data_IF_811298803776
#
_entry.id   IF_811298803776
#
_cell.length_a   1.000
_cell.length_b   1.000
_cell.length_c   1.000
_cell.angle_alpha   90.00
_cell.angle_beta   90.00
_cell.angle_gamma   90.00
#
_symmetry.space_group_name_H-M   'P 1'
#
loop_
_entity.id
_entity.type
_entity.pdbx_description
1 polymer ?
#
# COMPACT_ATOMS: atom_id res chain seq x y z
N UNK A 1 17.16 5.03 -5.50
CA UNK A 1 16.49 4.68 -4.29
C UNK A 1 16.16 3.75 -4.12
N UNK A 2 16.35 2.59 -3.25
CA UNK A 2 15.70 1.54 -3.25
C UNK A 2 14.33 1.62 -2.23
N UNK A 3 13.48 0.70 -2.44
CA UNK A 3 12.30 0.31 -2.28
C UNK A 3 11.63 -0.90 -2.14
N UNK A 4 11.78 -1.46 -0.82
CA UNK A 4 11.41 -2.51 -0.17
C UNK A 4 9.96 -2.99 -0.19
N UNK A 5 9.28 -4.13 -0.71
CA UNK A 5 8.05 -4.48 -0.70
C UNK A 5 8.18 -5.81 -1.03
N UNK A 6 7.20 -6.52 -0.54
CA UNK A 6 6.32 -7.61 -0.68
C UNK A 6 5.43 -7.98 -1.75
N UNK A 7 5.27 -8.69 -2.70
CA UNK A 7 4.17 -8.99 -3.20
C UNK A 7 3.44 -10.16 -3.24
N UNK A 8 2.34 -10.33 -2.91
CA UNK A 8 1.36 -11.11 -1.89
C UNK A 8 -0.07 -11.67 -3.49
N UNK A 9 -0.07 -12.78 -3.30
CA UNK A 9 -1.25 -13.01 -3.84
C UNK A 9 -2.25 -13.76 -2.91
N UNK A 10 -3.73 -13.06 -3.16
CA UNK A 10 -4.84 -14.07 -2.71
C UNK A 10 -6.09 -14.04 -3.08
N UNK A 11 -6.94 -15.00 -3.64
CA UNK A 11 -8.46 -15.24 -3.81
C UNK A 11 -8.53 -14.39 -5.54
N UNK A 12 -7.16 -14.49 -6.11
CA UNK A 12 -7.53 -13.73 -7.21
C UNK A 12 -7.06 -12.04 -7.25
N UNK A 13 -6.71 -11.44 -6.51
CA UNK A 13 -5.82 -10.44 -6.35
C UNK A 13 -4.51 -10.73 -6.19
N UNK A 14 -3.62 -9.05 -6.60
CA UNK A 14 -2.02 -8.94 -6.36
C UNK A 14 -2.13 -8.21 -5.16
N UNK A 15 -1.60 -8.11 -4.30
CA UNK A 15 -0.82 -7.24 -3.42
C UNK A 15 0.45 -6.65 -3.40
N UNK A 16 0.27 -5.31 -3.57
CA UNK A 16 1.76 -5.18 -3.01
C UNK A 16 1.92 -4.55 -1.84
N UNK A 17 2.65 -4.71 -0.87
CA UNK A 17 2.84 -4.58 0.75
C UNK A 17 4.01 -3.73 0.95
N UNK A 18 4.06 -2.67 1.52
CA UNK A 18 5.20 -1.75 1.47
C UNK A 18 5.17 -1.28 3.17
N UNK A 19 6.12 -1.48 3.81
CA UNK A 19 6.19 -1.03 5.21
C UNK A 19 6.83 0.58 4.89
N UNK A 20 6.41 1.38 5.62
CA UNK A 20 7.18 2.54 5.18
C UNK A 20 7.24 2.81 7.47
N UNK A 21 7.14 2.18 8.31
CA UNK A 21 7.46 2.08 9.24
C UNK A 21 9.14 1.72 9.58
N UNK A 22 9.99 1.30 8.80
CA UNK A 22 11.56 1.00 8.40
C UNK A 22 12.56 1.57 7.50
N UNK A 23 11.48 1.83 6.71
CA UNK A 23 11.89 2.92 5.27
C UNK A 23 10.90 4.13 4.98
N UNK A 24 11.52 4.91 4.48
CA UNK A 24 10.59 6.18 3.80
C UNK A 24 10.17 5.98 2.08
N UNK A 25 9.49 6.64 1.90
CA UNK A 25 9.29 7.08 0.52
C UNK A 25 8.10 7.54 0.08
N UNK A 26 7.93 8.82 -0.73
CA UNK A 26 6.78 9.71 -0.77
C UNK A 26 5.84 8.96 -2.23
N UNK A 27 4.66 8.48 -1.84
CA UNK A 27 4.12 7.90 -3.11
C UNK A 27 2.64 8.57 -3.00
N UNK A 28 3.03 9.38 -4.14
CA UNK A 28 1.78 9.93 -4.87
C UNK A 28 0.61 9.20 -5.73
N UNK A 29 -0.20 9.73 -6.64
CA UNK A 29 -0.84 8.78 -7.01
C UNK A 29 -0.66 8.31 -8.71
N UNK A 30 0.46 9.60 -9.13
CA UNK A 30 0.83 8.99 -10.43
C UNK A 30 2.40 7.90 -9.88
N UNK A 31 3.04 8.25 -8.59
CA UNK A 31 4.00 7.24 -8.32
C UNK A 31 3.46 5.60 -8.10
N UNK A 32 1.98 5.59 -7.52
CA UNK A 32 1.08 4.52 -6.99
C UNK A 32 1.18 4.03 -8.99
N UNK A 33 0.30 4.65 -9.64
CA UNK A 33 -0.19 4.28 -10.89
C UNK A 33 1.24 3.70 -11.67
N UNK A 34 2.06 3.80 -11.84
CA UNK A 34 3.28 4.00 -12.42
C UNK A 34 3.71 2.87 -11.81
N UNK A 35 3.44 1.98 -10.57
CA UNK A 35 4.17 0.99 -10.04
C UNK A 35 2.97 -0.37 -10.20
N UNK A 36 1.84 -0.13 -10.15
CA UNK A 36 0.85 -0.93 -10.18
C UNK A 36 0.55 -1.37 -11.85
N UNK A 37 1.57 -0.26 -12.43
CA UNK A 37 1.05 -0.83 -14.66
C UNK A 37 2.49 -2.18 -14.64
N UNK A 38 1.73 -3.38 -14.97
CA UNK A 38 1.78 -4.43 -15.43
C UNK A 38 3.40 -5.02 -16.09
N UNK A 39 2.97 -3.78 -17.23
CA UNK A 39 4.36 -3.71 -18.67
C UNK A 39 5.59 -3.09 -17.99
N UNK A 40 5.22 -1.48 -17.31
CA UNK A 40 6.79 -1.09 -16.67
C UNK A 40 6.92 -0.93 -15.48
N UNK A 41 5.70 -1.78 -14.47
CA UNK A 41 6.19 -1.10 -12.95
C UNK A 41 6.20 -2.88 -12.76
N UNK A 42 5.64 -3.05 -10.97
CA UNK A 42 5.22 -4.30 -10.53
C UNK A 42 4.56 -4.91 -10.72
N UNK A 43 3.07 -4.31 -11.41
CA UNK A 43 2.12 -4.82 -11.35
C UNK A 43 1.66 -5.68 -9.90
N UNK A 44 0.16 -4.57 -9.91
CA UNK A 44 -0.49 -5.28 -8.38
C UNK A 44 -2.27 -4.28 -8.68
N UNK A 45 -2.96 -5.57 -8.19
CA UNK A 45 -4.73 -5.02 -7.95
C UNK A 45 -4.29 -4.08 -6.87
N UNK A 46 -4.08 -4.09 -5.59
CA UNK A 46 -4.30 -2.64 -4.46
C UNK A 46 -2.46 -2.85 -3.86
N UNK A 47 -2.58 -1.88 -3.30
CA UNK A 47 -1.06 -0.89 -2.61
C UNK A 47 -1.79 -1.14 -1.04
N UNK A 48 -1.02 -1.59 -0.24
CA UNK A 48 -1.04 -2.18 1.24
C UNK A 48 -0.12 -1.52 1.65
N UNK A 49 -0.14 0.00 2.13
CA UNK A 49 0.79 0.41 3.77
C UNK A 49 0.61 0.52 4.66
N UNK A 50 2.20 0.45 5.08
CA UNK A 50 1.55 0.40 6.53
C UNK A 50 2.58 1.31 7.30
N UNK A 51 2.40 2.46 8.09
CA UNK A 51 2.92 3.59 8.18
C UNK A 51 3.23 3.36 9.80
N UNK A 52 3.85 4.35 10.88
CA UNK A 52 3.46 4.64 12.31
C UNK A 52 2.43 4.91 12.59
N UNK A 53 2.08 4.88 13.69
CA UNK A 53 0.55 4.99 14.50
C UNK A 53 0.66 6.44 14.54
N UNK A 54 -0.45 6.89 14.31
CA UNK A 54 -0.76 8.03 14.35
C UNK A 54 -1.32 8.67 15.67
N UNK A 55 -1.91 7.57 17.00
CA UNK A 55 -1.97 7.83 17.95
C UNK A 55 -1.21 7.10 19.12
N UNK A 56 -0.94 7.54 20.07
CA UNK A 56 0.15 6.86 21.11
C UNK A 56 -0.17 4.66 20.93
N UNK A 57 -1.69 4.40 21.63
CA UNK A 57 -1.92 3.60 21.86
C UNK A 57 -2.52 2.52 20.53
N UNK A 58 -2.10 2.84 19.45
CA UNK A 58 -2.10 1.86 17.79
C UNK A 58 -1.04 1.47 18.06
N UNK A 59 -0.88 0.67 17.27
CA UNK A 59 0.49 -0.25 16.56
C UNK A 59 1.04 0.64 15.28
N UNK A 60 -0.10 0.31 14.60
CA UNK A 60 0.28 0.43 13.53
C UNK A 60 -0.86 1.35 12.38
N UNK A 61 -0.65 1.69 11.66
CA UNK A 61 -1.34 2.70 10.80
C UNK A 61 -1.60 1.88 8.83
N UNK A 62 -2.28 1.70 8.60
CA UNK A 62 -2.87 1.23 7.19
C UNK A 62 -3.51 1.75 6.05
N UNK A 63 -2.82 1.62 5.18
CA UNK A 63 -3.67 2.81 3.90
C UNK A 63 -3.44 1.95 3.16
N UNK A 64 -4.44 1.95 1.96
CA UNK A 64 -4.79 1.29 0.81
C UNK A 64 -5.04 1.65 -0.48
N UNK A 65 -3.87 1.34 -1.54
CA UNK A 65 -4.57 2.07 -2.65
C UNK A 65 -5.01 1.41 -4.06
N UNK A 66 -6.00 1.45 -4.56
CA UNK A 66 -5.97 0.84 -6.48
C UNK A 66 -4.85 1.24 -6.96
N UNK A 67 -5.35 0.46 -7.68
CA UNK A 67 -4.07 0.29 -9.13
C UNK A 67 -3.96 1.65 -9.92
N UNK A 68 -5.01 2.48 -9.72
CA UNK A 68 -5.54 4.03 -10.32
C UNK A 68 -5.07 5.19 -9.59
N UNK A 69 -4.26 4.60 -7.94
CA UNK A 69 -3.72 5.95 -7.23
C UNK A 69 -4.33 6.19 -6.08
N UNK A 70 -6.18 5.71 -6.40
CA UNK A 70 -6.61 6.33 -5.43
C UNK A 70 -6.88 5.54 -3.62
N UNK A 71 -7.06 5.84 -3.20
CA UNK A 71 -7.04 5.28 -1.65
C UNK A 71 -8.39 4.78 -1.24
N UNK A 72 -8.66 3.59 -1.36
CA UNK A 72 -9.59 2.75 -0.41
C UNK A 72 -9.94 3.85 0.70
N UNK A 73 -11.34 4.18 1.00
CA UNK A 73 -11.71 4.55 2.31
C UNK A 73 -12.40 3.54 3.04
N UNK A 74 -11.87 3.25 4.38
CA UNK A 74 -11.70 2.61 5.59
C UNK A 74 -12.77 3.18 6.50
N UNK A 75 -13.99 1.80 6.54
CA UNK A 75 -15.12 2.42 7.78
C UNK A 75 -13.90 1.87 8.84
N UNK A 76 -14.48 2.66 10.07
CA UNK A 76 -14.03 2.67 11.03
C UNK A 76 -13.32 0.92 11.98
N UNK A 77 -13.76 0.16 11.08
CA UNK A 77 -13.48 -1.05 11.14
C UNK A 77 -12.49 -1.72 10.19
N UNK A 78 -11.93 -0.88 9.21
CA UNK A 78 -11.39 -1.51 8.33
C UNK A 78 -9.75 -1.89 8.39
N UNK A 79 -9.62 -1.75 9.53
CA UNK A 79 -8.20 -2.31 9.89
C UNK A 79 -8.33 -3.52 10.31
N UNK A 80 -9.20 -4.41 10.30
CA UNK A 80 -9.15 -5.59 10.88
C UNK A 80 -9.30 -6.49 9.55
N UNK A 81 -9.47 -5.82 8.64
CA UNK A 81 -8.70 -6.47 7.43
C UNK A 81 -7.82 -7.32 6.73
#
# INVERSE_FOLDING_TARGET
MLLEFTKMHGLGNDFMVIDLISQKAFLDTITIQRLADRHFGIGFDQLLIVEPPDVPNADFKYRIFNADGSEVEQCGNGVRC
#
